data_IF_065048073260
#
_entry.id   IF_065048073260
#
_cell.length_a   1.000
_cell.length_b   1.000
_cell.length_c   1.000
_cell.angle_alpha   90.00
_cell.angle_beta   90.00
_cell.angle_gamma   90.00
#
_symmetry.space_group_name_H-M   'P 1'
#
loop_
_entity.id
_entity.type
_entity.pdbx_description
1 polymer ?
#
# COMPACT_ATOMS: atom_id res chain seq x y z
N UNK A 1 9.00 13.06 47.11
CA UNK A 1 8.02 11.97 46.31
C UNK A 1 7.53 12.70 45.46
N UNK A 2 5.85 13.01 46.06
CA UNK A 2 5.31 13.67 45.00
C UNK A 2 5.88 14.42 43.80
N UNK A 3 6.35 15.15 44.07
CA UNK A 3 7.16 15.87 42.93
C UNK A 3 7.81 15.05 41.78
N UNK A 4 8.46 13.79 42.06
CA UNK A 4 9.38 12.78 40.92
C UNK A 4 8.30 11.65 40.77
N UNK A 5 7.22 11.69 41.49
CA UNK A 5 5.95 10.71 40.78
C UNK A 5 5.39 11.49 39.47
N UNK A 6 5.03 12.80 40.00
CA UNK A 6 4.54 13.20 38.78
C UNK A 6 5.02 14.12 37.64
N UNK A 7 6.52 13.86 37.59
CA UNK A 7 7.45 14.13 36.77
C UNK A 7 7.69 12.59 35.73
N UNK A 8 7.48 11.58 36.41
CA UNK A 8 7.26 10.07 35.75
C UNK A 8 6.13 10.23 35.09
N UNK A 9 5.47 10.35 35.53
CA UNK A 9 3.54 10.36 34.94
C UNK A 9 3.58 11.36 33.91
N UNK A 10 4.34 12.21 33.75
CA UNK A 10 4.45 13.46 32.96
C UNK A 10 5.43 13.19 31.51
N UNK A 11 6.42 12.48 32.07
CA UNK A 11 7.26 11.99 30.62
C UNK A 11 6.31 10.96 30.08
N UNK A 12 5.47 9.82 30.97
CA UNK A 12 5.42 8.66 30.54
C UNK A 12 3.99 8.69 29.17
N UNK A 13 3.28 9.86 29.60
CA UNK A 13 2.41 10.23 28.30
C UNK A 13 2.27 10.67 27.62
N UNK A 14 3.83 12.04 27.56
CA UNK A 14 4.51 12.69 26.75
C UNK A 14 4.99 11.48 25.31
N UNK A 15 5.90 10.47 26.20
CA UNK A 15 6.66 8.93 25.17
C UNK A 15 4.89 8.58 24.16
N UNK A 16 4.43 8.09 24.99
CA UNK A 16 2.82 7.73 24.09
C UNK A 16 1.93 8.88 22.82
N UNK A 17 2.30 10.06 23.45
CA UNK A 17 1.57 10.72 21.65
C UNK A 17 2.70 11.02 21.11
N UNK A 18 3.96 10.51 20.78
CA UNK A 18 5.11 10.85 20.24
C UNK A 18 4.95 9.64 19.25
N UNK A 19 4.34 8.22 19.57
CA UNK A 19 4.47 7.23 18.88
C UNK A 19 2.96 7.12 17.73
N UNK A 20 1.98 8.24 17.87
CA UNK A 20 1.06 8.07 17.03
C UNK A 20 1.06 8.98 15.41
N UNK A 21 2.21 9.27 14.92
CA UNK A 21 2.35 9.46 13.75
C UNK A 21 1.99 8.57 12.76
N UNK A 22 1.07 8.23 12.45
CA UNK A 22 0.97 7.21 11.07
C UNK A 22 1.34 8.39 10.11
N UNK A 23 2.59 7.89 9.46
CA UNK A 23 3.12 8.86 7.91
C UNK A 23 2.59 8.82 7.01
N UNK A 24 1.78 9.64 6.19
CA UNK A 24 0.78 10.04 5.28
C UNK A 24 1.72 9.30 4.12
N UNK A 25 1.50 8.90 3.04
CA UNK A 25 2.25 8.58 2.26
C UNK A 25 2.58 9.48 1.00
N UNK A 26 3.48 9.86 0.00
CA UNK A 26 3.84 11.20 -0.88
C UNK A 26 2.51 10.85 -2.15
N UNK A 27 2.06 12.05 -2.39
CA UNK A 27 1.22 11.70 -3.44
C UNK A 27 2.06 10.80 -4.98
N UNK A 28 1.02 9.81 -5.50
CA UNK A 28 1.39 9.00 -6.07
C UNK A 28 1.66 9.34 -7.39
N UNK A 29 2.87 8.64 -7.91
CA UNK A 29 3.77 9.49 -9.08
C UNK A 29 2.89 8.16 -10.39
N UNK A 30 2.44 9.19 -10.97
CA UNK A 30 1.20 9.18 -12.22
C UNK A 30 -0.42 8.84 -12.43
N UNK A 31 -0.56 9.52 -10.87
CA UNK A 31 -1.88 9.77 -10.85
C UNK A 31 -1.79 11.41 -10.59
N UNK A 32 -2.75 11.82 -11.30
CA UNK A 32 -2.98 13.70 -10.92
C UNK A 32 -3.59 14.06 -9.67
N UNK A 33 -3.00 13.22 -8.54
CA UNK A 33 -3.25 13.40 -7.18
C UNK A 33 -2.02 14.49 -6.48
N UNK A 34 -2.38 15.89 -5.97
CA UNK A 34 -1.59 16.73 -5.39
C UNK A 34 -1.76 16.21 -3.85
N UNK A 35 -2.39 15.40 -3.14
CA UNK A 35 -3.08 15.27 -2.05
C UNK A 35 -1.90 13.91 -1.29
N UNK A 36 -1.23 13.92 0.04
CA UNK A 36 -1.22 12.68 0.47
C UNK A 36 -2.20 11.82 0.97
N UNK A 37 -1.66 10.52 0.34
CA UNK A 37 -2.81 9.69 0.93
C UNK A 37 -2.68 8.97 2.00
N UNK A 38 -3.85 9.01 2.69
CA UNK A 38 -3.86 8.39 4.16
C UNK A 38 -3.80 6.63 4.27
N UNK A 39 -2.57 6.30 5.71
CA UNK A 39 -2.39 5.04 5.33
C UNK A 39 -4.26 4.03 5.33
N UNK A 40 -3.34 3.13 4.61
CA UNK A 40 -4.88 2.14 4.33
C UNK A 40 -5.20 2.19 2.67
N UNK A 41 -4.98 3.52 2.20
CA UNK A 41 -5.69 4.26 1.06
C UNK A 41 -4.91 2.94 0.15
N UNK A 42 -5.73 2.73 -0.62
CA UNK A 42 -5.26 1.71 -1.85
C UNK A 42 -5.69 2.15 -3.04
N UNK A 43 -5.16 2.21 -3.83
CA UNK A 43 -5.03 2.59 -5.43
C UNK A 43 -4.82 1.56 -6.49
N UNK A 44 -5.39 1.46 -7.67
CA UNK A 44 -5.13 0.81 -8.82
C UNK A 44 -4.27 1.46 -10.13
N UNK A 45 -3.06 1.18 -10.70
CA UNK A 45 -2.69 2.23 -11.55
C UNK A 45 -1.47 0.97 -12.70
N UNK A 46 -1.81 1.21 -13.86
CA UNK A 46 -0.79 0.43 -14.57
C UNK A 46 -1.50 -0.93 -13.84
N UNK A 47 -2.16 -1.75 -13.80
CA UNK A 47 -2.44 -2.86 -13.75
C UNK A 47 -1.68 -3.53 -12.36
N UNK A 48 -1.85 -2.60 -11.28
CA UNK A 48 -0.76 -2.84 -10.04
C UNK A 48 -1.59 -2.44 -9.13
N UNK A 49 -1.76 -2.84 -7.89
CA UNK A 49 -2.32 -2.68 -6.54
C UNK A 49 -0.95 -1.34 -5.87
N UNK A 50 -1.55 -0.51 -5.03
CA UNK A 50 -0.91 -0.01 -4.29
C UNK A 50 -1.30 0.75 -3.13
N UNK A 51 -0.82 -0.13 -2.18
CA UNK A 51 -1.41 0.25 -0.42
C UNK A 51 -0.19 1.37 0.01
N UNK A 52 -1.31 1.76 1.31
CA UNK A 52 -0.38 3.27 1.67
C UNK A 52 -0.37 2.69 3.03
N UNK A 53 1.38 2.30 3.21
CA UNK A 53 1.41 1.74 4.48
C UNK A 53 1.69 2.86 5.44
N UNK A 54 1.24 2.00 6.83
CA UNK A 54 1.23 2.99 7.89
C UNK A 54 2.67 3.93 8.47
N UNK A 55 3.97 3.22 8.08
CA UNK A 55 5.47 4.27 7.79
C UNK A 55 5.45 5.18 6.25
N UNK A 56 4.35 5.68 5.91
CA UNK A 56 4.26 6.39 4.85
C UNK A 56 4.57 5.91 3.66
N UNK A 57 5.18 4.60 3.41
CA UNK A 57 6.02 4.31 2.47
C UNK A 57 4.21 3.83 1.12
N UNK A 58 4.68 3.67 0.19
CA UNK A 58 3.89 2.31 -0.70
C UNK A 58 4.24 0.90 -0.55
N UNK A 59 3.36 0.31 -0.45
CA UNK A 59 3.47 -1.34 -0.84
C UNK A 59 3.17 -1.79 -2.26
N UNK A 60 3.62 -2.57 -3.21
CA UNK A 60 3.41 -2.52 -4.58
C UNK A 60 2.86 -4.04 -4.61
N UNK A 61 1.52 -4.29 -5.24
CA UNK A 61 1.18 -5.63 -5.27
C UNK A 61 1.44 -5.53 -6.96
N UNK A 62 2.40 -6.45 -7.83
CA UNK A 62 2.16 -6.86 -9.29
C UNK A 62 1.47 -8.04 -9.15
N UNK A 63 1.40 -8.37 -10.85
CA UNK A 63 0.24 -9.34 -11.42
C UNK A 63 0.87 -10.83 -10.84
N UNK A 64 0.40 -11.93 -10.35
CA UNK A 64 1.89 -13.37 -10.13
C UNK A 64 1.80 -13.61 -11.38
N UNK A 65 3.03 -14.60 -11.38
CA UNK A 65 3.21 -15.21 -12.67
C UNK A 65 2.49 -16.57 -12.49
N UNK A 66 1.45 -16.85 -13.62
CA UNK A 66 0.66 -17.91 -13.54
C UNK A 66 1.24 -18.97 -14.95
N UNK A 67 1.07 -20.67 -14.50
CA UNK A 67 1.43 -21.24 -15.84
C UNK A 67 0.32 -22.53 -15.55
N UNK A 68 0.45 -23.23 -16.61
CA UNK A 68 -0.72 -24.26 -16.84
C UNK A 68 -0.14 -25.29 -17.42
N UNK A 69 -0.26 -26.32 -17.43
CA UNK A 69 0.55 -27.99 -18.06
C UNK A 69 0.42 -28.31 -19.89
N UNK A 70 -0.97 -27.41 -20.02
CA UNK A 70 -0.79 -27.49 -21.47
C UNK A 70 -0.85 -26.04 -21.93
N UNK A 71 0.31 -24.97 -21.71
CA UNK A 71 0.58 -23.64 -21.95
C UNK A 71 0.21 -23.54 -23.75
N UNK A 72 -0.95 -23.30 -24.25
CA UNK A 72 -0.86 -22.84 -25.48
C UNK A 72 -0.67 -21.09 -26.21
N UNK A 73 -0.67 -20.58 -24.75
CA UNK A 73 -0.57 -19.00 -25.74
C UNK A 73 -0.74 -18.29 -23.85
N UNK A 74 -0.40 -17.05 -24.19
CA UNK A 74 -0.76 -16.05 -22.91
C UNK A 74 -1.52 -14.84 -23.36
N UNK A 75 -2.52 -14.24 -22.45
CA UNK A 75 -3.15 -13.36 -22.81
C UNK A 75 -2.36 -11.99 -21.63
N UNK A 76 -2.27 -10.88 -22.77
CA UNK A 76 -1.38 -9.94 -22.53
C UNK A 76 -2.32 -9.04 -21.47
N UNK A 77 -2.00 -8.34 -20.40
CA UNK A 77 -2.30 -7.08 -20.03
C UNK A 77 -3.65 -6.45 -20.77
N UNK A 78 -4.95 -6.35 -20.23
CA UNK A 78 -6.41 -5.47 -19.85
C UNK A 78 -6.21 -4.61 -19.46
N UNK A 79 -5.95 -3.58 -19.74
CA UNK A 79 -5.61 -2.30 -18.63
C UNK A 79 -7.10 -1.39 -18.83
N UNK A 80 -8.10 -2.15 -19.52
CA UNK A 80 -9.37 -1.48 -19.43
C UNK A 80 -10.55 -2.27 -18.61
N UNK A 81 -9.18 -3.36 -17.75
CA UNK A 81 -9.88 -4.08 -16.11
C UNK A 81 -9.23 -3.59 -15.34
N UNK A 82 -9.96 -3.81 -13.93
CA UNK A 82 -9.47 -3.53 -12.43
C UNK A 82 -8.27 -4.62 -12.28
N UNK A 83 -7.85 -4.39 -11.66
CA UNK A 83 -6.80 -5.55 -10.92
C UNK A 83 -7.79 -6.36 -10.04
N UNK A 84 -7.64 -7.43 -9.90
CA UNK A 84 -6.89 -8.61 -10.49
C UNK A 84 -6.96 -9.08 -11.75
N UNK A 85 -8.08 -8.30 -12.37
CA UNK A 85 -8.84 -8.91 -13.69
C UNK A 85 -8.14 -8.63 -15.10
N UNK A 86 -7.14 -7.05 -14.81
CA UNK A 86 -6.12 -6.75 -16.17
C UNK A 86 -5.12 -7.91 -16.57
N UNK A 87 -4.98 -8.84 -15.50
CA UNK A 87 -3.65 -9.15 -15.56
C UNK A 87 -3.42 -10.39 -16.57
N UNK A 88 -1.94 -10.53 -16.72
CA UNK A 88 -1.99 -11.55 -17.91
C UNK A 88 -1.61 -12.92 -17.45
N UNK A 89 -2.40 -13.55 -18.03
CA UNK A 89 -3.10 -15.14 -17.51
C UNK A 89 -2.58 -16.12 -18.77
N UNK A 90 -2.01 -17.22 -18.48
CA UNK A 90 -2.13 -18.61 -19.43
C UNK A 90 -3.26 -19.00 -20.68
N UNK A 91 -2.98 -19.15 -21.55
CA UNK A 91 -4.45 -19.66 -22.36
C UNK A 91 -3.65 -21.52 -22.40
N UNK A 92 -4.60 -22.26 -22.03
CA UNK A 92 -4.37 -23.58 -21.91
C UNK A 92 -5.40 -24.49 -22.47
N UNK A 93 -4.63 -25.38 -23.10
CA UNK A 93 -5.88 -26.58 -24.13
C UNK A 93 -5.74 -27.89 -23.58
#
# INVERSE_FOLDING_TARGET
MKAIVALFVCVTLLCLFSKAQSAECLPFPGLNETKPSTPGTRIHHECRQYDCASNGSWHILGCAPSTCVNQIGYVDYDYSKPYPECCPHPICG
#
